data_IF_392055975070
#
_entry.id   IF_392055975070
#
_cell.length_a   1.000
_cell.length_b   1.000
_cell.length_c   1.000
_cell.angle_alpha   90.00
_cell.angle_beta   90.00
_cell.angle_gamma   90.00
#
_symmetry.space_group_name_H-M   'P 1'
#
loop_
_entity.id
_entity.type
_entity.pdbx_description
1 polymer ?
#
# COMPACT_ATOMS: atom_id res chain seq x y z
N UNK A 1 -26.95 -22.28 6.43
CA UNK A 1 -27.85 -22.05 6.98
C UNK A 1 -28.11 -21.81 8.80
N UNK A 2 -27.48 -22.12 9.54
CA UNK A 2 -27.11 -21.35 11.09
C UNK A 2 -27.09 -19.85 11.14
N UNK A 3 -26.48 -19.80 9.98
CA UNK A 3 -26.28 -17.73 9.88
C UNK A 3 -27.54 -17.86 9.32
N UNK A 4 -28.23 -17.98 8.57
CA UNK A 4 -29.22 -17.88 8.01
C UNK A 4 -30.54 -17.80 8.80
N UNK A 5 -30.52 -18.72 10.24
CA UNK A 5 -31.75 -19.06 10.62
C UNK A 5 -31.20 -17.62 11.49
N UNK A 6 -30.38 -17.34 12.59
CA UNK A 6 -29.79 -16.17 12.83
C UNK A 6 -29.98 -15.13 12.87
N UNK A 7 -30.19 -14.54 10.89
CA UNK A 7 -30.26 -13.40 10.42
C UNK A 7 -32.12 -13.67 10.46
N UNK A 8 -32.64 -14.39 9.57
CA UNK A 8 -34.22 -15.05 9.60
C UNK A 8 -34.92 -14.23 10.98
N UNK A 9 -33.98 -14.55 12.83
CA UNK A 9 -34.61 -14.38 14.02
C UNK A 9 -34.62 -12.42 13.82
N UNK A 10 -33.44 -12.29 13.59
CA UNK A 10 -33.22 -10.58 13.51
C UNK A 10 -34.02 -9.68 12.43
N UNK A 11 -34.35 -10.34 11.39
CA UNK A 11 -35.28 -10.21 10.44
C UNK A 11 -36.52 -9.72 10.59
N UNK A 12 -37.58 -11.08 11.53
CA UNK A 12 -38.43 -11.08 12.03
C UNK A 12 -38.97 -10.26 13.12
N UNK A 13 -38.01 -10.05 14.06
CA UNK A 13 -38.04 -9.00 15.19
C UNK A 13 -37.69 -7.52 14.81
N UNK A 14 -36.77 -7.25 13.77
CA UNK A 14 -36.22 -5.56 13.37
C UNK A 14 -37.18 -4.99 12.32
N UNK A 15 -36.98 -5.97 11.19
CA UNK A 15 -37.84 -5.59 9.91
C UNK A 15 -39.71 -5.83 9.98
N UNK A 16 -39.97 -7.11 10.51
CA UNK A 16 -41.52 -7.37 10.09
C UNK A 16 -42.09 -7.06 11.73
N UNK A 17 -41.48 -6.74 12.89
CA UNK A 17 -41.94 -5.76 13.95
C UNK A 17 -42.37 -7.19 14.69
N UNK A 18 -42.80 -8.24 14.60
CA UNK A 18 -43.78 -9.28 15.15
C UNK A 18 -42.77 -9.39 16.73
N UNK A 19 -43.82 -9.92 17.24
CA UNK A 19 -43.72 -10.19 18.62
C UNK A 19 -42.43 -10.97 18.99
N UNK A 20 -41.75 -11.30 19.77
CA UNK A 20 -39.99 -11.94 19.59
C UNK A 20 -40.64 -13.18 20.29
N UNK A 21 -41.85 -13.46 20.46
CA UNK A 21 -42.06 -15.01 20.78
C UNK A 21 -42.21 -15.61 19.42
N UNK A 22 -42.63 -15.14 18.57
CA UNK A 22 -42.41 -16.05 17.26
C UNK A 22 -41.50 -15.89 15.95
N UNK A 23 -40.47 -14.94 16.57
CA UNK A 23 -38.97 -15.05 16.52
C UNK A 23 -38.09 -15.83 16.77
N UNK A 24 -38.63 -16.39 18.39
CA UNK A 24 -37.79 -17.28 18.89
C UNK A 24 -38.37 -18.67 18.61
N UNK A 25 -39.59 -18.59 18.63
CA UNK A 25 -40.15 -19.92 17.81
C UNK A 25 -39.46 -20.32 16.85
N UNK A 26 -39.47 -19.68 15.51
CA UNK A 26 -38.86 -20.19 14.48
C UNK A 26 -37.20 -20.85 14.67
N UNK A 27 -36.19 -19.81 15.24
CA UNK A 27 -35.05 -19.96 15.82
C UNK A 27 -35.07 -21.47 16.36
N UNK A 28 -36.14 -21.77 17.58
CA UNK A 28 -35.46 -23.07 18.04
C UNK A 28 -36.19 -24.53 16.86
N UNK A 29 -37.55 -23.99 16.29
CA UNK A 29 -38.12 -24.96 15.43
C UNK A 29 -36.83 -25.04 14.45
N UNK A 30 -36.21 -24.16 13.65
CA UNK A 30 -35.25 -24.43 12.84
C UNK A 30 -33.40 -24.85 13.28
N UNK A 31 -33.54 -24.15 14.24
CA UNK A 31 -32.15 -24.20 15.17
C UNK A 31 -31.74 -25.52 15.45
N UNK A 32 -33.07 -26.34 15.83
CA UNK A 32 -33.10 -27.82 16.57
C UNK A 32 -32.82 -28.61 15.21
N UNK A 33 -33.38 -28.56 13.89
CA UNK A 33 -33.53 -29.28 13.00
C UNK A 33 -31.86 -29.13 12.64
N UNK A 34 -31.50 -27.66 12.32
CA UNK A 34 -30.17 -27.68 12.26
C UNK A 34 -28.78 -28.52 12.66
N UNK A 35 -29.53 -28.10 14.43
CA UNK A 35 -28.61 -28.51 15.53
C UNK A 35 -28.50 -29.87 15.34
N UNK A 36 -29.69 -31.05 14.76
CA UNK A 36 -29.91 -32.73 14.76
C UNK A 36 -28.86 -32.98 13.47
N UNK A 37 -28.93 -32.17 12.22
CA UNK A 37 -28.00 -32.28 10.98
C UNK A 37 -26.52 -32.18 11.52
N UNK A 38 -26.17 -31.00 12.30
CA UNK A 38 -24.69 -31.19 12.35
C UNK A 38 -24.62 -32.13 13.52
N UNK A 39 -25.36 -32.34 14.61
CA UNK A 39 -24.96 -33.80 15.18
C UNK A 39 -24.82 -34.91 14.69
N UNK A 40 -25.57 -35.13 12.94
CA UNK A 40 -26.01 -36.14 12.72
C UNK A 40 -24.17 -36.32 11.45
N UNK A 41 -23.91 -34.84 11.19
CA UNK A 41 -22.00 -34.90 10.56
C UNK A 41 -20.98 -35.35 11.56
N UNK A 42 -21.36 -34.95 12.87
CA UNK A 42 -20.42 -35.04 13.74
C UNK A 42 -19.85 -36.43 14.29
N UNK A 43 -20.81 -37.63 14.26
CA UNK A 43 -21.55 -38.58 14.49
C UNK A 43 -20.26 -39.54 13.09
N UNK A 44 -20.33 -39.26 11.71
CA UNK A 44 -19.55 -39.76 10.74
C UNK A 44 -18.31 -39.18 10.77
N UNK A 45 -17.61 -38.02 12.06
CA UNK A 45 -16.15 -37.82 11.84
C UNK A 45 -15.22 -39.37 12.08
N UNK A 46 -15.64 -40.00 12.86
CA UNK A 46 -14.79 -40.88 13.08
C UNK A 46 -14.73 -42.13 11.75
N UNK A 47 -15.77 -42.30 11.17
CA UNK A 47 -15.99 -42.66 9.54
C UNK A 47 -15.40 -42.41 8.59
N UNK A 48 -14.57 -41.25 8.78
CA UNK A 48 -13.95 -40.53 7.39
C UNK A 48 -14.03 -39.20 7.61
N UNK A 49 -15.28 -38.42 7.84
CA UNK A 49 -15.73 -37.18 8.07
C UNK A 49 -14.33 -36.05 8.46
N UNK A 50 -13.51 -36.74 9.39
CA UNK A 50 -12.25 -35.93 9.46
C UNK A 50 -11.35 -35.61 8.83
N UNK A 51 -11.23 -36.40 7.54
CA UNK A 51 -10.42 -35.80 6.35
C UNK A 51 -10.91 -33.54 6.06
N UNK A 52 -11.99 -34.00 5.47
CA UNK A 52 -12.14 -32.61 4.96
C UNK A 52 -12.09 -31.47 6.39
N UNK A 53 -12.29 -32.04 7.43
CA UNK A 53 -12.39 -31.27 8.64
C UNK A 53 -10.34 -30.59 8.72
N UNK A 54 -9.69 -31.76 8.58
CA UNK A 54 -8.36 -31.57 9.13
C UNK A 54 -7.98 -30.49 7.71
N UNK A 55 -8.26 -30.84 6.52
CA UNK A 55 -8.19 -30.13 5.06
C UNK A 55 -8.48 -28.63 5.69
N UNK A 56 -9.53 -28.03 6.12
CA UNK A 56 -10.05 -26.77 6.27
C UNK A 56 -9.65 -26.14 6.88
N UNK A 57 -9.00 -27.00 8.24
CA UNK A 57 -8.27 -26.58 9.64
C UNK A 57 -6.89 -26.07 9.15
N UNK A 58 -6.28 -27.07 8.05
CA UNK A 58 -4.89 -26.50 7.39
C UNK A 58 -4.85 -25.18 6.72
N UNK A 59 -5.74 -25.72 5.53
CA UNK A 59 -5.72 -24.38 4.89
C UNK A 59 -6.36 -22.84 5.58
N UNK A 60 -7.42 -23.19 6.89
CA UNK A 60 -7.89 -22.12 7.57
C UNK A 60 -5.98 -21.38 8.35
N UNK A 61 -5.35 -22.27 8.32
CA UNK A 61 -4.59 -21.84 9.66
C UNK A 61 -3.09 -21.16 8.21
N UNK A 62 -3.29 -22.02 7.66
CA UNK A 62 -2.18 -20.82 6.41
C UNK A 62 -2.56 -19.38 6.13
N UNK A 63 -3.87 -19.10 5.80
CA UNK A 63 -4.62 -18.20 5.61
C UNK A 63 -4.63 -17.19 6.96
N UNK A 64 -4.79 -17.55 7.82
CA UNK A 64 -4.74 -17.18 9.59
C UNK A 64 -3.09 -16.54 9.64
N UNK A 65 -2.44 -17.33 9.34
CA UNK A 65 -0.90 -17.45 9.20
C UNK A 65 -0.45 -16.19 8.70
N UNK A 66 -0.77 -16.06 7.73
CA UNK A 66 -0.52 -14.64 6.09
C UNK A 66 -1.83 -13.79 6.76
N UNK A 67 -3.04 -13.29 6.90
CA UNK A 67 -3.66 -12.28 7.41
C UNK A 67 -3.15 -11.79 8.68
N UNK A 68 -2.35 -12.86 9.67
CA UNK A 68 -1.82 -11.95 10.58
C UNK A 68 -0.68 -11.05 10.39
N UNK A 69 0.67 -11.88 10.12
CA UNK A 69 2.07 -11.65 9.63
C UNK A 69 1.62 -10.18 8.52
N UNK A 70 0.94 -10.11 7.76
CA UNK A 70 0.26 -9.50 6.86
C UNK A 70 -0.20 -7.68 7.14
N UNK A 71 -1.17 -8.51 8.77
CA UNK A 71 -1.75 -7.52 9.44
C UNK A 71 -0.87 -6.40 9.62
N UNK A 72 0.11 -7.35 10.74
CA UNK A 72 0.86 -6.80 11.85
C UNK A 72 2.03 -5.51 10.71
N UNK A 73 2.45 -6.46 9.51
CA UNK A 73 3.50 -5.75 8.52
C UNK A 73 3.14 -4.19 8.56
N UNK A 74 1.60 -3.92 7.87
CA UNK A 74 0.78 -2.69 7.51
C UNK A 74 0.61 -2.26 8.88
N UNK A 75 0.31 -2.63 9.84
CA UNK A 75 0.52 -1.62 11.52
C UNK A 75 1.75 -1.17 11.80
N UNK A 76 3.11 -2.11 11.40
CA UNK A 76 4.37 -1.35 11.71
C UNK A 76 4.26 0.04 10.42
N UNK A 77 3.93 -0.53 9.38
CA UNK A 77 4.35 0.28 8.55
C UNK A 77 3.49 1.71 8.98
N UNK A 78 2.29 1.60 9.55
CA UNK A 78 1.57 2.92 9.70
C UNK A 78 1.89 3.47 11.02
N UNK A 79 2.63 3.13 11.65
CA UNK A 79 3.13 3.17 13.11
C UNK A 79 4.35 4.11 12.71
N UNK A 80 5.36 3.76 12.00
CA UNK A 80 6.80 3.87 11.73
C UNK A 80 6.41 4.76 10.27
N UNK A 81 5.83 5.77 10.20
CA UNK A 81 5.55 6.72 9.19
C UNK A 81 6.47 7.72 9.34
N UNK A 82 6.68 7.97 8.27
CA UNK A 82 8.39 9.15 8.20
C UNK A 82 7.59 10.37 7.65
N UNK A 83 7.47 11.83 8.36
CA UNK A 83 7.14 12.39 7.64
C UNK A 83 8.31 13.26 6.71
N UNK A 84 8.25 13.92 5.80
CA UNK A 84 8.95 14.78 4.76
C UNK A 84 9.96 15.53 5.79
N UNK A 85 9.59 16.27 7.03
CA UNK A 85 9.94 17.58 7.54
C UNK A 85 11.30 16.87 8.53
N UNK A 86 11.12 15.34 8.96
CA UNK A 86 11.94 14.53 8.98
C UNK A 86 12.98 14.35 8.19
N UNK A 87 12.72 13.98 7.43
CA UNK A 87 13.78 13.30 6.25
C UNK A 87 14.42 14.71 5.88
N UNK A 88 13.91 15.99 5.62
CA UNK A 88 14.48 17.08 5.22
C UNK A 88 15.43 17.48 6.62
N UNK A 89 15.04 17.16 7.75
CA UNK A 89 16.24 17.39 9.05
C UNK A 89 17.14 16.71 8.86
N UNK A 90 17.13 14.74 8.52
CA UNK A 90 18.08 14.10 8.19
C UNK A 90 18.74 14.28 6.93
N UNK A 91 18.53 15.27 5.60
CA UNK A 91 19.48 15.09 4.65
C UNK A 91 19.92 16.71 4.70
N UNK A 92 19.81 17.52 6.42
CA UNK A 92 20.65 18.57 6.37
C UNK A 92 21.64 17.96 7.04
N UNK A 93 21.54 16.90 8.02
CA UNK A 93 22.90 16.61 8.69
C UNK A 93 23.33 15.47 8.25
N UNK A 94 22.84 14.80 7.56
CA UNK A 94 23.75 13.83 6.64
C UNK A 94 23.70 14.68 5.24
N UNK A 95 25.22 15.20 4.96
CA UNK A 95 25.60 16.06 3.78
C UNK A 95 24.69 14.78 2.53
N UNK A 96 23.85 14.65 2.22
CA UNK A 96 23.40 13.86 1.34
C UNK A 96 23.57 14.01 -0.51
N UNK A 97 24.36 13.19 -0.79
CA UNK A 97 24.81 13.56 -2.60
C UNK A 97 23.62 13.44 -3.46
N UNK A 98 23.79 14.41 -4.86
CA UNK A 98 22.52 14.09 -4.98
C UNK A 98 22.45 13.66 -6.16
N UNK A 99 22.61 12.43 -7.01
CA UNK A 99 22.78 11.68 -8.10
C UNK A 99 21.84 12.10 -9.30
N UNK A 100 22.17 12.32 -10.87
CA UNK A 100 21.57 12.26 -11.90
C UNK A 100 20.56 11.14 -11.65
N UNK A 101 19.23 11.41 -12.46
CA UNK A 101 18.17 10.59 -12.48
C UNK A 101 17.09 10.67 -11.89
N UNK A 102 16.11 9.86 -11.82
CA UNK A 102 14.68 10.12 -11.42
C UNK A 102 14.88 8.80 -10.31
N UNK A 103 14.42 8.68 -9.20
CA UNK A 103 13.95 7.73 -8.73
C UNK A 103 12.99 7.54 -8.22
N UNK A 104 11.99 6.72 -8.55
CA UNK A 104 10.22 5.70 -8.78
C UNK A 104 10.62 4.88 -6.73
N UNK A 105 10.32 5.23 -5.88
CA UNK A 105 10.01 4.61 -4.93
C UNK A 105 8.81 4.01 -4.41
N UNK A 106 8.62 2.86 -4.40
CA UNK A 106 7.52 2.17 -4.45
C UNK A 106 6.97 1.87 -2.44
N UNK A 107 5.94 2.70 -2.53
CA UNK A 107 4.83 2.47 -1.01
C UNK A 107 3.57 1.32 -1.41
N UNK A 108 3.58 0.75 -0.18
CA UNK A 108 2.27 0.45 0.17
C UNK A 108 1.30 1.38 0.88
N UNK A 109 1.90 2.15 1.72
CA UNK A 109 1.17 3.64 1.99
C UNK A 109 0.86 4.82 1.62
N UNK A 110 -0.29 5.51 1.18
CA UNK A 110 -0.36 6.71 -0.10
C UNK A 110 -0.20 8.11 0.95
N UNK A 111 0.25 7.46 2.49
CA UNK A 111 0.65 9.11 3.24
C UNK A 111 1.94 8.66 3.83
N UNK A 112 2.77 9.60 4.19
CA UNK A 112 4.11 9.52 4.95
C UNK A 112 5.18 8.64 3.39
N UNK A 113 6.44 8.97 4.23
CA UNK A 113 7.93 8.48 3.78
C UNK A 113 7.22 6.95 4.13
N UNK A 114 7.61 5.80 3.24
CA UNK A 114 8.10 4.47 3.67
C UNK A 114 9.25 4.32 4.58
N UNK A 115 9.44 3.75 5.53
CA UNK A 115 10.61 3.93 6.67
C UNK A 115 11.29 2.81 5.76
N UNK A 116 11.81 2.60 4.87
CA UNK A 116 12.75 1.87 3.82
C UNK A 116 13.65 3.11 3.58
N UNK A 117 12.69 4.16 3.01
CA UNK A 117 13.71 5.05 2.63
C UNK A 117 14.45 5.58 3.21
N UNK A 118 14.27 5.75 4.41
CA UNK A 118 15.11 6.38 5.95
C UNK A 118 16.13 5.10 6.15
N UNK A 119 15.93 4.09 6.68
CA UNK A 119 17.03 3.09 6.29
C UNK A 119 17.76 3.16 5.07
N UNK A 120 17.42 2.98 3.98
CA UNK A 120 18.61 3.56 2.72
C UNK A 120 19.22 4.48 2.90
N UNK A 121 19.08 5.84 3.41
CA UNK A 121 19.42 7.34 3.12
C UNK A 121 20.38 7.02 4.66
N UNK A 122 20.37 6.50 5.71
CA UNK A 122 20.93 6.49 6.66
C UNK A 122 22.11 5.56 6.66
N UNK A 123 22.30 4.47 5.53
CA UNK A 123 22.96 3.44 5.12
C UNK A 123 23.70 3.87 3.96
N UNK A 124 23.69 4.64 3.12
CA UNK A 124 23.70 5.76 1.58
C UNK A 124 23.69 6.72 1.47
N UNK A 125 24.30 8.02 1.88
CA UNK A 125 24.06 9.37 2.12
C UNK A 125 23.62 9.91 0.28
N UNK A 126 23.26 8.81 -0.27
CA UNK A 126 22.77 9.54 -1.85
C UNK A 126 21.63 9.14 -2.54
N UNK A 127 21.17 10.08 -2.95
CA UNK A 127 19.65 9.67 -3.77
C UNK A 127 19.85 10.46 -5.32
N UNK A 128 18.39 10.28 -6.19
CA UNK A 128 18.73 11.05 -6.90
C UNK A 128 17.79 12.62 -7.07
N UNK A 129 18.30 13.24 -8.38
CA UNK A 129 17.58 14.56 -8.09
C UNK A 129 16.45 14.94 -7.98
N UNK A 130 15.67 14.03 -8.77
CA UNK A 130 14.52 14.02 -8.24
C UNK A 130 13.80 12.22 -8.00
N UNK A 131 12.97 12.87 -6.93
CA UNK A 131 12.02 11.60 -6.21
C UNK A 131 10.82 11.38 -5.87
N UNK A 132 10.20 10.53 -6.53
CA UNK A 132 8.34 10.53 -6.57
C UNK A 132 8.57 8.82 -6.00
N UNK A 133 7.57 9.01 -4.79
CA UNK A 133 7.45 8.01 -4.21
C UNK A 133 5.72 7.93 -4.47
N UNK A 134 5.55 6.80 -5.28
CA UNK A 134 4.61 5.95 -5.79
C UNK A 134 3.79 4.79 -5.47
N UNK A 135 2.51 5.41 -4.71
CA UNK A 135 1.67 4.32 -4.49
C UNK A 135 0.79 3.72 -4.86
N UNK A 136 0.31 2.67 -5.14
CA UNK A 136 -0.06 1.41 -6.43
C UNK A 136 -1.57 1.61 -5.68
N UNK A 137 -2.74 2.08 -6.15
CA UNK A 137 -3.87 1.60 -5.16
C UNK A 137 -5.26 1.34 -6.36
N UNK A 138 -5.65 -0.08 -5.74
CA UNK A 138 -6.30 -0.98 -6.48
C UNK A 138 -8.22 -0.62 -6.53
N UNK A 139 -8.74 -0.29 -7.22
CA UNK A 139 -9.97 0.36 -7.02
C UNK A 139 -10.98 -1.13 -7.30
N UNK A 140 -12.22 -0.43 -6.71
CA UNK A 140 -13.55 -1.96 -7.24
C UNK A 140 -13.89 -1.34 -8.64
N UNK A 141 -13.07 -0.62 -9.08
CA UNK A 141 -13.87 -0.50 -10.80
C UNK A 141 -13.18 -1.12 -11.85
N UNK A 142 -13.83 -1.14 -13.20
CA UNK A 142 -13.00 -2.25 -14.26
C UNK A 142 -11.79 -1.14 -14.64
N UNK A 143 -12.13 0.03 -14.85
CA UNK A 143 -10.76 0.62 -15.56
C UNK A 143 -11.01 2.25 -14.79
N UNK A 144 -9.88 2.43 -14.47
CA UNK A 144 -9.75 4.02 -14.12
C UNK A 144 -10.22 5.07 -15.18
N UNK A 145 -10.48 5.96 -15.11
CA UNK A 145 -9.99 7.32 -16.35
C UNK A 145 -9.04 7.92 -16.46
N UNK A 146 -8.43 8.07 -17.24
CA UNK A 146 -7.14 8.48 -17.32
C UNK A 146 -6.79 10.17 -16.29
N UNK A 147 -7.48 10.97 -16.09
CA UNK A 147 -7.44 12.39 -15.36
C UNK A 147 -7.44 11.71 -13.47
N UNK A 148 -8.09 10.58 -13.06
CA UNK A 148 -7.92 10.08 -11.75
C UNK A 148 -7.21 8.97 -11.51
N UNK A 149 -6.08 8.54 -12.98
CA UNK A 149 -5.21 7.45 -12.79
C UNK A 149 -4.42 8.15 -11.62
N UNK A 150 -3.96 8.81 -12.25
CA UNK A 150 -2.69 9.40 -11.46
C UNK A 150 -2.90 10.81 -10.44
N UNK A 151 -2.86 11.10 -9.13
CA UNK A 151 -2.75 11.79 -8.21
C UNK A 151 -1.93 12.24 -7.73
N UNK A 152 -1.31 13.02 -8.08
CA UNK A 152 0.27 13.77 -7.98
C UNK A 152 0.29 14.82 -6.72
N UNK A 153 1.19 14.99 -5.84
CA UNK A 153 1.07 16.05 -4.27
C UNK A 153 2.50 16.08 -4.27
N UNK A 154 3.36 17.62 -3.93
CA UNK A 154 4.45 18.16 -3.47
C UNK A 154 4.37 17.92 -2.47
N UNK A 155 5.29 16.88 -1.59
CA UNK A 155 5.83 16.47 -0.64
C UNK A 155 7.09 17.63 0.50
N UNK A 156 7.57 18.20 -0.70
CA UNK A 156 8.62 19.48 0.07
C UNK A 156 8.46 20.98 -0.57
N UNK A 157 9.17 21.86 -0.07
CA UNK A 157 9.35 22.85 -0.99
C UNK A 157 9.75 22.57 -1.93
N UNK A 158 9.50 23.52 -3.09
CA UNK A 158 10.19 23.65 -3.80
C UNK A 158 11.30 22.91 -4.37
N UNK A 159 12.14 23.88 -3.60
CA UNK A 159 13.62 23.26 -3.48
C UNK A 159 14.54 21.99 -3.73
N UNK A 160 13.12 20.89 -3.30
CA UNK A 160 13.75 19.52 -2.54
C UNK A 160 13.56 18.69 -4.13
N UNK A 161 12.61 18.83 -4.62
CA UNK A 161 12.40 17.62 -5.83
C UNK A 161 11.66 16.26 -5.47
N UNK A 162 10.85 16.83 -4.40
CA UNK A 162 10.25 15.84 -3.88
C UNK A 162 8.90 15.10 -4.04
N UNK A 163 8.27 14.51 -4.75
CA UNK A 163 6.89 14.02 -5.13
C UNK A 163 6.14 12.68 -4.57
N UNK A 164 5.14 13.15 -3.99
CA UNK A 164 4.11 11.98 -4.39
C UNK A 164 3.13 11.66 -5.65
N UNK A 165 3.15 10.64 -6.01
CA UNK A 165 1.96 9.66 -6.95
C UNK A 165 1.42 9.24 -6.26
N UNK A 166 0.06 9.00 -6.37
CA UNK A 166 -0.91 7.66 -5.92
C UNK A 166 -1.75 7.43 -7.53
N UNK A 167 -1.08 6.15 -7.62
CA UNK A 167 -2.09 5.94 -9.36
C UNK A 167 -2.49 4.64 -8.91
N UNK A 168 -3.82 4.88 -9.41
CA UNK A 168 -5.09 4.09 -9.07
C UNK A 168 -5.39 3.15 -10.12
N UNK A 169 -5.43 1.60 -10.36
CA UNK A 169 -5.84 0.90 -11.28
C UNK A 169 -7.12 -0.09 -10.88
N UNK A 170 -7.81 -0.06 -11.70
CA UNK A 170 -8.97 -0.98 -11.78
C UNK A 170 -9.10 -2.18 -12.11
N UNK A 171 -9.70 -3.25 -11.84
CA UNK A 171 -9.47 -4.41 -11.94
C UNK A 171 -9.43 -5.54 -13.26
N UNK A 172 -9.44 -4.27 -14.16
CA UNK A 172 -9.39 -4.70 -15.56
C UNK A 172 -7.99 -3.60 -16.27
N UNK A 173 -7.74 -2.83 -15.93
CA UNK A 173 -6.12 -2.04 -16.25
C UNK A 173 -5.35 -2.80 -16.13
N UNK A 174 -4.63 -2.80 -17.21
CA UNK A 174 -3.57 -3.37 -17.76
C UNK A 174 -2.08 -2.76 -17.47
N UNK A 175 -1.32 -3.12 -16.23
CA UNK A 175 0.03 -2.98 -15.43
C UNK A 175 1.38 -3.28 -15.87
N UNK A 176 1.24 -4.15 -17.31
CA UNK A 176 2.70 -4.80 -17.50
C UNK A 176 3.49 -3.79 -18.61
N UNK A 177 2.97 -2.66 -19.14
CA UNK A 177 4.34 -1.36 -19.69
C UNK A 177 4.98 -0.54 -18.85
N UNK A 178 5.99 -0.84 -18.34
CA UNK A 178 6.68 0.28 -17.08
C UNK A 178 6.98 0.85 -17.85
N UNK A 179 7.58 1.32 -19.23
CA UNK A 179 8.03 2.64 -19.87
C UNK A 179 6.42 2.91 -20.09
N UNK A 180 5.90 3.20 -20.58
CA UNK A 180 3.99 3.08 -20.85
C UNK A 180 3.52 3.87 -19.60
N UNK A 181 4.03 3.35 -18.23
CA UNK A 181 3.72 3.92 -16.84
C UNK A 181 4.87 5.00 -16.33
N UNK A 182 6.02 4.98 -16.78
CA UNK A 182 7.38 6.38 -16.61
C UNK A 182 6.57 7.52 -17.51
N UNK A 183 6.32 7.46 -18.59
CA UNK A 183 5.93 8.55 -19.51
C UNK A 183 4.09 9.22 -19.11
N UNK A 184 3.66 8.35 -18.61
CA UNK A 184 2.18 8.76 -18.21
C UNK A 184 2.58 9.22 -16.91
N UNK A 185 3.69 8.71 -15.93
CA UNK A 185 3.91 9.36 -14.64
C UNK A 185 4.46 10.50 -14.65
N UNK A 186 5.37 10.91 -15.70
CA UNK A 186 6.32 12.03 -16.34
C UNK A 186 5.55 12.93 -16.36
N UNK A 187 4.45 12.78 -17.52
CA UNK A 187 3.51 13.56 -18.11
C UNK A 187 2.90 14.41 -16.86
N UNK A 188 1.84 13.54 -16.16
CA UNK A 188 1.63 14.28 -15.10
C UNK A 188 2.19 15.09 -13.91
N UNK A 189 3.41 14.78 -13.70
CA UNK A 189 4.15 15.12 -12.80
C UNK A 189 4.32 16.85 -13.05
N UNK A 190 4.36 16.41 -15.03
CA UNK A 190 5.04 17.86 -15.21
C UNK A 190 3.71 19.03 -15.70
N UNK A 191 2.88 17.98 -15.92
CA UNK A 191 1.21 18.74 -15.63
C UNK A 191 0.93 19.29 -14.25
N UNK A 192 1.40 18.91 -13.29
CA UNK A 192 1.07 19.22 -11.98
C UNK A 192 2.52 20.44 -11.33
N UNK A 193 3.48 20.76 -11.88
CA UNK A 193 4.64 21.05 -11.82
C UNK A 193 3.89 22.53 -12.05
N UNK A 194 3.74 22.87 -13.37
CA UNK A 194 3.28 23.62 -14.07
C UNK A 194 1.79 24.50 -13.36
N UNK A 195 1.05 23.51 -13.20
CA UNK A 195 -0.39 24.19 -12.29
C UNK A 195 -0.45 24.72 -10.89
N UNK A 196 0.53 23.95 -9.75
CA UNK A 196 1.18 24.44 -8.68
C UNK A 196 1.68 25.58 -8.53
N UNK A 197 3.17 26.18 -9.41
CA UNK A 197 2.69 26.90 -9.57
C UNK A 197 2.58 28.41 -10.25
N UNK A 198 1.30 27.69 -11.45
CA UNK A 198 0.32 29.11 -11.59
C UNK A 198 -0.45 28.91 -9.76
N UNK A 199 -0.97 28.06 -9.09
CA UNK A 199 -1.55 28.56 -8.03
C UNK A 199 -1.28 29.42 -6.90
N UNK A 200 0.02 29.34 -6.74
CA UNK A 200 0.65 30.11 -5.98
C UNK A 200 1.29 31.17 -6.59
N UNK A 201 0.98 31.61 -7.76
CA UNK A 201 1.31 32.77 -8.49
C UNK A 201 -0.06 33.66 -8.05
N UNK A 202 -1.37 32.67 -8.40
CA UNK A 202 -2.13 33.58 -8.27
C UNK A 202 -2.87 33.83 -6.39
N UNK A 203 -2.51 33.22 -5.61
CA UNK A 203 -2.61 33.54 -4.35
C UNK A 203 -1.36 34.96 -3.78
N UNK A 204 -0.56 35.01 -4.69
CA UNK A 204 0.41 35.39 -4.84
C UNK A 204 0.46 37.05 -4.96
N UNK A 205 -0.81 37.18 -6.08
CA UNK A 205 -1.70 38.21 -6.82
C UNK A 205 -2.44 38.60 -6.08
N UNK A 206 -3.19 38.00 -4.96
CA UNK A 206 -4.34 38.58 -4.54
C UNK A 206 -3.59 39.39 -3.05
N UNK A 207 -2.02 38.97 -3.02
CA UNK A 207 -1.64 39.36 -1.57
C UNK A 207 -0.58 40.74 -1.89
N UNK A 208 -0.06 40.92 -3.00
CA UNK A 208 0.91 41.81 -3.51
C UNK A 208 1.07 41.79 -4.56
N UNK A 209 0.85 43.36 -5.04
CA UNK A 209 1.50 43.62 -6.72
C UNK A 209 2.67 43.84 -7.06
N UNK A 210 3.72 42.80 -7.90
CA UNK A 210 4.26 43.37 -8.95
C UNK A 210 5.59 43.27 -8.54
N UNK A 211 6.19 42.59 -8.62
CA UNK A 211 8.14 42.50 -9.55
C UNK A 211 8.14 40.35 -9.74
N UNK A 212 7.60 39.75 -9.22
CA UNK A 212 8.47 38.67 -9.36
C UNK A 212 7.77 37.51 -9.76
N UNK A 213 6.47 38.08 -10.90
CA UNK A 213 6.02 36.97 -11.58
C UNK A 213 6.82 36.82 -13.09
N UNK A 214 7.80 37.41 -13.14
CA UNK A 214 8.41 36.68 -14.27
C UNK A 214 9.47 35.74 -14.13
N UNK A 215 10.26 35.58 -12.68
CA UNK A 215 11.04 34.93 -12.08
C UNK A 215 10.20 34.01 -11.68
N UNK A 216 8.85 33.65 -11.50
CA UNK A 216 8.60 32.49 -11.20
C UNK A 216 7.97 31.52 -12.07
N UNK A 217 7.14 32.20 -13.62
CA UNK A 217 6.93 31.47 -14.85
C UNK A 217 8.27 30.81 -14.98
N UNK A 218 9.61 31.33 -15.26
CA UNK A 218 10.84 30.76 -15.63
C UNK A 218 11.61 29.61 -14.87
N UNK A 219 11.19 29.92 -13.25
CA UNK A 219 11.42 28.31 -12.27
C UNK A 219 10.78 27.25 -12.91
N UNK A 220 9.40 27.45 -12.57
CA UNK A 220 8.44 26.45 -13.16
C UNK A 220 8.85 25.29 -14.54
N UNK A 221 9.20 26.01 -15.85
CA UNK A 221 9.68 25.72 -16.72
C UNK A 221 11.25 24.52 -16.53
N UNK A 222 11.79 25.60 -16.05
CA UNK A 222 13.26 25.24 -15.57
C UNK A 222 12.91 24.13 -14.80
N UNK A 223 11.96 23.54 -13.74
CA UNK A 223 11.92 22.35 -13.38
C UNK A 223 11.10 21.33 -14.57
N UNK A 224 10.11 21.68 -14.99
CA UNK A 224 9.84 20.81 -16.19
C UNK A 224 10.61 20.23 -16.75
N UNK A 225 11.79 21.39 -17.51
CA UNK A 225 12.57 20.91 -18.42
C UNK A 225 13.57 19.93 -17.74
N UNK A 226 14.11 20.41 -16.18
CA UNK A 226 15.15 19.30 -15.67
C UNK A 226 14.23 17.91 -15.23
N UNK A 227 12.74 17.12 -15.02
CA UNK A 227 12.31 16.89 -15.01
C UNK A 227 12.59 15.51 -16.21
N UNK A 228 12.60 16.06 -17.53
CA UNK A 228 12.89 15.96 -18.81
C UNK A 228 13.87 15.23 -19.22
N UNK A 229 15.05 16.12 -18.54
CA UNK A 229 16.84 15.71 -18.48
C UNK A 229 17.15 14.82 -18.02
N UNK A 230 16.78 14.97 -16.46
CA UNK A 230 16.65 13.99 -15.23
C UNK A 230 15.91 11.96 -15.50
N UNK A 231 14.72 12.62 -16.45
CA UNK A 231 13.69 11.11 -17.06
C UNK A 231 14.98 10.59 -18.43
N UNK A 232 15.74 11.75 -19.38
CA UNK A 232 16.58 10.97 -19.65
C UNK A 232 17.62 10.10 -19.65
N UNK A 233 18.56 10.70 -18.97
CA UNK A 233 19.61 10.34 -17.68
C UNK A 233 19.16 8.96 -16.85
N UNK A 234 18.11 8.74 -16.68
CA UNK A 234 17.75 6.91 -16.35
C UNK A 234 16.90 7.25 -15.30
N UNK A 235 15.71 6.21 -15.41
CA UNK A 235 14.68 5.69 -14.39
C UNK A 235 15.40 4.55 -13.27
N UNK A 236 15.83 4.82 -11.52
CA UNK A 236 15.85 3.86 -11.26
C UNK A 236 14.46 3.28 -10.02
N UNK A 237 14.33 2.26 -9.87
CA UNK A 237 12.88 1.43 -9.16
C UNK A 237 13.78 1.21 -7.48
N UNK A 238 12.97 2.31 -6.63
CA UNK A 238 13.07 1.36 -5.39
C UNK A 238 12.37 0.90 -4.64
N UNK A 239 12.24 -0.29 -4.15
CA UNK A 239 10.73 -1.39 -3.21
C UNK A 239 11.83 -2.37 -2.30
N UNK A 240 10.73 -1.89 -1.04
CA UNK A 240 10.97 -2.44 0.40
C UNK A 240 11.17 -3.84 0.08
N UNK A 241 11.97 -4.81 0.58
CA UNK A 241 12.03 -5.93 0.61
C UNK A 241 12.20 -6.50 2.36
N UNK A 242 10.89 -6.40 2.76
CA UNK A 242 10.53 -5.96 4.25
C UNK A 242 10.13 -7.34 4.55
N UNK A 243 11.46 -8.00 5.95
CA UNK A 243 11.53 -9.51 6.75
C UNK A 243 10.84 -8.69 7.92
N UNK A 244 9.88 -9.64 8.01
CA UNK A 244 9.26 -9.55 9.52
C UNK A 244 9.80 -10.62 10.64
N UNK A 245 10.01 -10.22 11.70
CA UNK A 245 10.55 -10.91 12.80
C UNK A 245 9.61 -10.64 14.28
N UNK A 246 9.73 -11.63 14.92
CA UNK A 246 9.19 -11.74 16.19
C UNK A 246 10.31 -10.60 16.85
N UNK A 247 9.79 -9.82 17.86
CA UNK A 247 10.41 -9.72 19.14
C UNK A 247 11.10 -10.70 19.66
N UNK A 248 12.42 -10.59 20.48
CA UNK A 248 12.83 -11.50 21.51
C UNK A 248 12.19 -11.77 22.50
N UNK A 249 11.67 -10.67 23.02
CA UNK A 249 10.39 -11.04 24.21
C UNK A 249 8.86 -11.44 24.02
N UNK A 250 9.26 -11.94 22.88
CA UNK A 250 7.38 -12.56 22.14
C UNK A 250 7.85 -13.83 22.82
N UNK A 251 6.07 -14.57 22.84
CA UNK A 251 5.99 -15.75 23.38
C UNK A 251 6.28 -16.85 22.40
N UNK A 252 6.48 -18.14 22.58
CA UNK A 252 7.23 -18.90 21.63
C UNK A 252 6.12 -19.11 20.11
N UNK A 253 4.69 -19.16 20.54
CA UNK A 253 4.08 -19.53 19.31
C UNK A 253 3.84 -18.11 18.64
N UNK A 254 4.38 -16.44 18.99
CA UNK A 254 4.46 -15.83 18.50
C UNK A 254 5.29 -16.05 17.01
N UNK A 255 6.77 -16.35 17.47
CA UNK A 255 7.83 -16.77 17.28
C UNK A 255 7.91 -17.70 16.29
N UNK A 256 7.39 -18.67 16.64
CA UNK A 256 6.92 -19.76 15.58
C UNK A 256 6.05 -19.05 14.25
N UNK A 257 4.99 -18.60 14.84
CA UNK A 257 3.84 -18.11 13.30
C UNK A 257 4.48 -17.19 12.50
N UNK A 258 5.17 -16.19 13.25
CA UNK A 258 5.95 -15.41 12.63
C UNK A 258 7.40 -15.65 11.39
N UNK A 259 8.30 -15.89 12.51
CA UNK A 259 9.07 -16.20 12.02
C UNK A 259 9.58 -17.51 10.62
N UNK A 260 8.95 -18.99 11.06
CA UNK A 260 8.49 -19.69 10.18
C UNK A 260 7.42 -19.72 9.49
N UNK A 261 6.11 -19.86 9.94
CA UNK A 261 5.12 -19.60 9.07
C UNK A 261 5.09 -18.44 8.09
N UNK A 262 5.02 -17.67 8.48
CA UNK A 262 4.78 -16.31 7.73
C UNK A 262 5.84 -16.23 6.55
N UNK A 263 7.03 -16.26 7.64
CA UNK A 263 8.44 -16.31 6.93
C UNK A 263 8.54 -17.71 5.40
N UNK A 264 8.10 -18.34 5.73
CA UNK A 264 7.63 -19.25 4.68
C UNK A 264 6.46 -19.18 3.49
N UNK A 265 5.83 -19.10 3.93
CA UNK A 265 4.62 -18.23 3.25
C UNK A 265 5.08 -17.07 2.42
N UNK A 266 5.38 -16.09 2.53
CA UNK A 266 6.25 -15.34 2.36
C UNK A 266 7.04 -15.59 1.20
N UNK A 267 8.32 -16.34 1.37
CA UNK A 267 8.94 -16.98 -0.09
C UNK A 267 8.94 -17.60 -0.64
N UNK A 268 7.43 -18.29 -0.43
CA UNK A 268 6.74 -19.23 -1.49
C UNK A 268 6.35 -18.39 -2.36
N UNK A 269 5.62 -17.18 -1.97
CA UNK A 269 4.76 -16.16 -2.82
C UNK A 269 5.80 -15.60 -3.94
N UNK A 270 5.09 -14.81 -4.74
CA UNK A 270 5.85 -14.00 -6.21
C UNK A 270 6.44 -12.88 -5.55
N UNK A 271 7.70 -12.22 -5.44
CA UNK A 271 8.05 -11.28 -5.06
C UNK A 271 7.55 -9.59 -5.73
N UNK A 272 7.11 -8.63 -5.09
CA UNK A 272 6.84 -7.58 -5.40
C UNK A 272 7.16 -6.56 -6.31
N UNK A 273 8.74 -7.17 -7.06
CA UNK A 273 8.96 -6.12 -7.98
C UNK A 273 9.18 -6.91 -9.51
N UNK A 274 8.63 -8.37 -8.99
CA UNK A 274 8.38 -9.16 -10.24
C UNK A 274 6.99 -9.52 -10.28
N UNK A 275 6.12 -8.59 -9.55
CA UNK A 275 4.11 -8.40 -9.84
C UNK A 275 4.67 -6.91 -11.25
N UNK A 276 5.11 -6.10 -10.81
CA UNK A 276 5.11 -4.83 -11.40
C UNK A 276 6.03 -4.69 -12.77
N UNK A 277 6.72 -5.93 -12.62
CA UNK A 277 6.96 -5.88 -14.49
C UNK A 277 8.52 -5.78 -14.84
N UNK A 278 9.04 -4.77 -13.66
CA UNK A 278 9.89 -4.14 -13.48
C UNK A 278 11.31 -4.39 -13.60
N UNK A 279 12.34 -4.14 -15.52
CA UNK A 279 13.65 -4.65 -15.49
C UNK A 279 14.62 -4.61 -14.12
N UNK A 280 14.85 -5.71 -13.66
CA UNK A 280 16.06 -6.13 -12.77
C UNK A 280 17.22 -5.31 -12.72
N UNK A 281 17.75 -5.00 -14.20
CA UNK A 281 19.17 -4.25 -13.95
C UNK A 281 18.99 -2.47 -13.62
N UNK A 282 17.33 -2.31 -12.84
CA UNK A 282 16.94 -1.12 -13.03
C UNK A 282 16.21 -0.76 -11.16
N UNK A 283 16.22 -1.70 -11.12
CA UNK A 283 15.65 -2.48 -9.59
C UNK A 283 16.58 -2.44 -8.34
N UNK A 284 16.55 -1.29 -7.32
CA UNK A 284 16.88 -1.68 -6.14
C UNK A 284 16.42 -2.08 -4.93
N UNK A 285 16.28 -3.13 -4.41
CA UNK A 285 15.69 -3.31 -3.46
C UNK A 285 16.36 -3.25 -1.81
N UNK A 286 15.55 -2.25 -1.14
CA UNK A 286 15.89 -2.20 0.37
C UNK A 286 15.70 -3.08 0.94
N UNK A 287 16.34 -4.09 1.71
CA UNK A 287 16.06 -4.71 2.79
C UNK A 287 15.81 -4.12 4.35
N UNK A 288 14.91 -4.46 4.71
CA UNK A 288 14.53 -4.33 6.26
C UNK A 288 13.65 -5.15 7.15
N UNK A 289 14.11 -5.50 7.99
CA UNK A 289 13.75 -6.30 9.25
C UNK A 289 12.72 -5.22 10.32
N UNK A 290 11.58 -5.80 10.08
CA UNK A 290 10.49 -5.22 11.57
C UNK A 290 9.91 -6.38 12.28
N UNK A 291 10.41 -6.05 13.07
CA UNK A 291 10.52 -6.26 15.02
C UNK A 291 8.98 -5.97 15.31
N UNK A 292 8.31 -7.07 15.30
CA UNK A 292 6.52 -7.27 15.87
C UNK A 292 6.38 -8.35 16.92
#
# INVERSE_FOLDING_TARGET
MFVTTCLMFLVITIVWKRTIFFAFLFFIVFGSLEFLYFSACVTKVPHGGWIPLAFSLIMLSIMAIWHYGTSRKLLYEAQNKLQVDDLLRFGKSLSLVRIPGICLVYSTTADGIPPMFSHFITNIPAFHRILIFVSLQTVARPKVPPDEQFMVDRLSASEHRIFRCIARYGYKDARGDVYRFEERLLAKVAEFALQDGWKESVLDRISKPRREDVTKGMREREEVGELLEQGEAGMTYMIGNVQIVAQEMSSFWKKMVINHGYGFLRRNCRQPAAELGIPPSSVIQVGMVYRV
#
